data_IF_040380420263
#
_entry.id   IF_040380420263
#
_cell.length_a   1.000
_cell.length_b   1.000
_cell.length_c   1.000
_cell.angle_alpha   90.00
_cell.angle_beta   90.00
_cell.angle_gamma   90.00
#
_symmetry.space_group_name_H-M   'P 1'
#
loop_
_entity.id
_entity.type
_entity.pdbx_description
1 polymer ?
#
# COMPACT_ATOMS: atom_id res chain seq x y z
N UNK A 1 15.89 10.02 2.47
CA UNK A 1 15.21 9.53 1.04
C UNK A 1 13.84 9.89 2.24
N UNK A 2 12.84 10.56 2.00
CA UNK A 2 11.71 10.98 2.11
C UNK A 2 10.85 9.51 1.59
N UNK A 3 10.01 8.73 2.20
CA UNK A 3 8.96 7.66 2.00
C UNK A 3 8.30 8.60 1.14
N UNK A 4 8.28 7.88 -0.47
CA UNK A 4 6.98 8.02 -1.59
C UNK A 4 6.14 7.60 -1.64
N UNK A 5 5.02 7.74 -0.20
CA UNK A 5 3.56 7.46 -0.15
C UNK A 5 2.83 7.06 -1.12
N UNK A 6 2.80 8.59 -2.16
CA UNK A 6 1.71 8.59 -3.32
C UNK A 6 2.38 7.86 -4.24
N UNK A 7 3.53 7.39 -4.37
CA UNK A 7 3.89 6.35 -5.33
C UNK A 7 3.74 4.95 -5.21
N UNK A 8 3.86 4.59 -3.86
CA UNK A 8 3.46 3.40 -3.18
C UNK A 8 2.49 2.67 -3.42
N UNK A 9 1.12 3.94 -3.87
CA UNK A 9 -0.46 3.99 -3.19
C UNK A 9 -0.70 3.94 -5.29
N UNK A 10 0.03 4.72 -5.75
CA UNK A 10 -0.41 4.50 -7.48
C UNK A 10 -0.02 3.40 -7.66
N UNK A 11 1.19 2.60 -7.14
CA UNK A 11 1.24 0.93 -7.98
C UNK A 11 0.31 0.76 -7.14
N UNK A 12 0.14 0.51 -6.07
CA UNK A 12 -0.66 -0.68 -4.82
C UNK A 12 -2.42 -0.47 -5.83
N UNK A 13 -2.73 0.66 -5.70
CA UNK A 13 -3.95 0.61 -6.81
C UNK A 13 -4.23 0.30 -7.53
N UNK A 14 -3.22 0.34 -8.55
CA UNK A 14 -3.23 0.12 -10.42
C UNK A 14 -3.11 -2.11 -10.05
N UNK A 15 -2.49 -2.17 -9.31
CA UNK A 15 -2.65 -3.69 -8.81
C UNK A 15 -3.25 -4.35 -8.17
N UNK A 16 -4.14 -3.72 -7.07
CA UNK A 16 -5.57 -4.07 -6.69
C UNK A 16 -6.42 -3.87 -7.85
N UNK A 17 -6.49 -3.06 -8.09
CA UNK A 17 -7.67 -2.79 -8.82
C UNK A 17 -7.84 -3.47 -10.26
N UNK A 18 -6.38 -4.21 -10.69
CA UNK A 18 -6.69 -5.56 -11.66
C UNK A 18 -7.19 -6.67 -11.15
N UNK A 19 -7.17 -7.32 -9.61
CA UNK A 19 -7.21 -8.10 -8.91
C UNK A 19 -8.63 -8.35 -8.43
N UNK A 20 -9.75 -6.63 -8.80
CA UNK A 20 -10.89 -6.65 -8.15
C UNK A 20 -10.63 -6.31 -6.17
N UNK A 21 -9.48 -5.77 -6.03
CA UNK A 21 -9.53 -5.54 -4.55
C UNK A 21 -9.38 -3.95 -4.37
N UNK A 22 -9.53 -3.44 -3.52
CA UNK A 22 -9.43 -1.85 -2.68
C UNK A 22 -8.08 -1.91 -2.00
N UNK A 23 -7.37 -1.06 -2.56
CA UNK A 23 -5.85 -0.42 -1.20
C UNK A 23 -6.95 0.47 -0.53
N UNK A 24 -6.69 0.47 0.97
CA UNK A 24 -7.59 0.95 1.95
C UNK A 24 -6.65 1.93 2.49
N UNK A 25 -5.39 1.42 3.08
CA UNK A 25 -4.05 2.22 3.46
C UNK A 25 -2.88 1.44 3.05
N UNK A 26 -2.18 2.18 3.47
CA UNK A 26 -0.65 2.50 3.09
C UNK A 26 0.32 2.85 4.40
N UNK A 27 0.89 2.03 4.90
CA UNK A 27 1.96 2.62 5.84
C UNK A 27 3.16 2.03 5.80
N UNK A 28 4.01 3.04 6.36
CA UNK A 28 5.68 2.95 6.50
C UNK A 28 6.02 2.92 8.00
N UNK A 29 5.91 1.75 8.35
CA UNK A 29 6.59 1.74 9.57
C UNK A 29 8.05 1.87 10.03
N UNK A 30 8.86 1.93 11.44
CA UNK A 30 10.09 1.78 11.61
C UNK A 30 11.37 2.82 10.93
N UNK A 31 12.08 2.59 11.00
CA UNK A 31 13.21 3.18 10.86
C UNK A 31 15.18 2.64 10.26
N UNK A 32 15.62 3.21 9.16
CA UNK A 32 16.82 2.33 8.78
C UNK A 32 16.41 1.15 8.50
N UNK A 33 17.36 0.63 8.66
CA UNK A 33 17.31 -1.27 8.52
C UNK A 33 16.13 -1.83 8.68
N UNK A 34 15.12 -1.51 9.55
CA UNK A 34 13.49 -2.18 10.19
C UNK A 34 13.07 -1.66 9.44
N UNK A 35 13.23 -1.17 8.45
CA UNK A 35 11.26 -0.32 7.69
C UNK A 35 10.77 -1.88 7.50
N UNK A 36 9.20 -1.37 7.83
CA UNK A 36 8.16 -1.89 7.15
C UNK A 36 6.94 -1.12 6.67
N UNK A 37 6.63 -1.74 5.09
CA UNK A 37 5.52 -1.47 4.20
C UNK A 37 4.61 -2.05 4.56
N UNK A 38 3.69 -1.91 5.39
CA UNK A 38 2.02 -2.37 5.07
C UNK A 38 0.99 -1.27 3.75
N UNK A 39 0.39 -2.39 3.02
CA UNK A 39 -0.44 -1.95 2.71
C UNK A 39 -1.86 -2.85 3.14
N UNK A 40 -2.74 -2.34 3.44
CA UNK A 40 -4.24 -2.99 3.36
C UNK A 40 -5.07 -2.64 2.34
N UNK A 41 -5.29 -3.93 2.28
CA UNK A 41 -6.29 -4.49 0.97
C UNK A 41 -8.05 -4.53 1.28
N UNK A 42 -8.56 -4.53 0.88
CA UNK A 42 -9.97 -5.16 1.29
C UNK A 42 -10.51 -5.55 -0.51
N UNK A 43 -11.35 -6.47 0.20
CA UNK A 43 -12.41 -7.04 -1.58
C UNK A 43 -14.14 -6.84 -0.78
N UNK A 44 -14.12 -6.29 -2.13
CA UNK A 44 -15.44 -5.68 -2.09
C UNK A 44 -16.61 -6.94 -1.83
N UNK A 45 -17.36 -6.66 -1.01
CA UNK A 45 -18.50 -7.92 -0.86
C UNK A 45 -18.16 -9.22 -0.30
N UNK A 46 -16.89 -9.25 0.30
CA UNK A 46 -16.30 -10.81 1.50
C UNK A 46 -17.37 -10.55 2.70
#
# INVERSE_FOLDING_TARGET
MAFAEDKVREIAERVAASSGLEVVEVELHGGGKHRMLRVFIDRPGA
#
